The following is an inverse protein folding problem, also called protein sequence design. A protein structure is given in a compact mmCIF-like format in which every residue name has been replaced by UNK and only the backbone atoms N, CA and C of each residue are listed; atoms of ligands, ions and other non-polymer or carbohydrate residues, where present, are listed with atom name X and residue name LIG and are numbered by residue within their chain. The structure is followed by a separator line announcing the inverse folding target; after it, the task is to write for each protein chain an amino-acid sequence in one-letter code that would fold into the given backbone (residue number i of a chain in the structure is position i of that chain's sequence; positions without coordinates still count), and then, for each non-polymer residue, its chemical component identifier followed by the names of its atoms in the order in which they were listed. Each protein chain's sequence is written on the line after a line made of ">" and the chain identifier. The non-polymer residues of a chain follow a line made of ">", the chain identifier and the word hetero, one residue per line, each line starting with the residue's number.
data_IF_024526855274
#
_entry.id   IF_024526855274
#
_cell.length_a   1.000
_cell.length_b   1.000
_cell.length_c   1.000
_cell.angle_alpha   90.00
_cell.angle_beta   90.00
_cell.angle_gamma   90.00
#
_symmetry.space_group_name_H-M   'P 1'
#
loop_
_entity.id
_entity.type
_entity.pdbx_description
1 polymer ?
#
# COMPACT_ATOMS: atom_id res chain seq x y z
N UNK A 1 -32.61 7.57 3.38
CA UNK A 1 -32.30 8.78 3.07
C UNK A 1 -30.59 8.42 2.76
N UNK A 2 -30.04 8.22 1.88
CA UNK A 2 -28.96 8.37 1.52
C UNK A 2 -28.07 9.14 2.06
N UNK A 3 -27.49 8.29 2.73
CA UNK A 3 -25.70 8.94 3.53
C UNK A 3 -24.91 9.62 2.16
N UNK A 4 -24.67 10.67 2.37
CA UNK A 4 -23.78 11.49 1.80
C UNK A 4 -22.34 10.37 1.26
N UNK A 5 -21.90 10.21 0.58
CA UNK A 5 -20.39 9.35 0.52
C UNK A 5 -19.31 10.39 0.72
N UNK A 6 -18.28 10.06 0.91
CA UNK A 6 -17.02 10.70 1.33
C UNK A 6 -16.81 10.39 -0.13
N UNK A 7 -16.76 11.68 -1.37
CA UNK A 7 -15.95 11.57 -2.68
C UNK A 7 -14.85 10.88 -2.40
N UNK A 8 -13.73 11.53 -1.29
CA UNK A 8 -12.32 11.45 -1.66
C UNK A 8 -11.87 10.09 -0.72
N UNK A 9 -10.91 9.33 -1.57
CA UNK A 9 -10.32 8.18 -1.01
C UNK A 9 -8.56 8.48 -0.77
N UNK A 10 -7.83 7.76 0.13
CA UNK A 10 -6.65 7.84 0.17
C UNK A 10 -5.73 7.01 -0.48
N UNK A 11 -4.56 7.59 -0.76
CA UNK A 11 -3.63 6.75 -1.71
C UNK A 11 -2.45 6.54 -0.27
N UNK A 12 -1.86 5.39 -0.39
CA UNK A 12 -1.55 5.41 0.69
C UNK A 12 -0.08 4.44 0.46
N UNK A 13 0.83 5.10 1.23
CA UNK A 13 1.61 3.68 0.89
C UNK A 13 2.48 3.61 2.57
N UNK A 14 2.36 1.61 2.40
CA UNK A 14 2.63 1.14 4.01
C UNK A 14 3.29 0.12 3.99
N UNK A 15 3.64 -0.87 5.07
CA UNK A 15 4.12 -1.70 4.83
C UNK A 15 4.15 -2.45 6.22
N UNK A 16 4.96 -4.21 6.04
CA UNK A 16 5.35 -4.47 6.98
C UNK A 16 6.21 -5.83 6.81
N UNK A 17 6.92 -6.13 8.30
CA UNK A 17 7.85 -7.33 8.16
C UNK A 17 7.02 -8.65 8.15
N UNK A 18 7.48 -9.85 7.11
CA UNK A 18 6.91 -11.24 7.46
C UNK A 18 7.70 -11.83 8.47
N UNK A 19 7.33 -13.27 9.07
CA UNK A 19 7.65 -13.77 9.93
C UNK A 19 9.15 -14.26 9.62
N UNK A 20 9.73 -14.33 8.58
CA UNK A 20 11.12 -14.35 8.07
C UNK A 20 12.01 -13.00 8.19
N UNK A 21 11.44 -11.73 8.22
CA UNK A 21 12.00 -10.61 8.12
C UNK A 21 12.10 -9.69 7.06
N UNK A 22 11.19 -10.90 6.19
CA UNK A 22 11.05 -9.94 4.73
C UNK A 22 10.37 -8.70 4.77
N UNK A 23 11.00 -7.61 4.30
CA UNK A 23 9.67 -6.45 4.35
C UNK A 23 9.19 -6.31 2.86
N UNK A 24 7.61 -6.14 2.87
CA UNK A 24 7.01 -6.11 1.91
C UNK A 24 6.03 -4.73 1.80
N UNK A 25 6.00 -4.48 0.91
CA UNK A 25 5.73 -2.81 0.65
C UNK A 25 4.67 -2.89 0.09
N UNK A 26 3.13 -1.95 0.94
CA UNK A 26 1.66 -2.11 -0.45
C UNK A 26 1.07 -0.57 -0.28
N UNK A 27 1.23 -0.46 -1.79
CA UNK A 27 0.45 0.47 -1.58
C UNK A 27 -0.69 0.50 -2.47
N UNK A 28 -1.95 1.43 -2.27
CA UNK A 28 -3.36 0.85 -2.89
C UNK A 28 -3.87 2.25 -2.13
N UNK A 29 -4.92 2.31 -2.34
CA UNK A 29 -6.03 3.05 -1.95
C UNK A 29 -7.14 2.35 -1.27
N UNK A 30 -7.94 3.92 -0.03
CA UNK A 30 -9.19 3.10 0.86
C UNK A 30 -9.69 4.45 0.76
N UNK A 31 -11.15 4.33 0.77
CA UNK A 31 -11.81 5.48 1.55
C UNK A 31 -11.75 5.51 3.48
N UNK A 32 -10.92 4.47 3.87
CA UNK A 32 -10.87 4.36 5.36
C UNK A 32 -9.58 3.93 5.99
N UNK A 33 -8.66 4.84 6.21
CA UNK A 33 -7.24 4.50 6.16
C UNK A 33 -7.08 3.51 7.88
N UNK A 34 -8.23 3.70 8.97
CA UNK A 34 -7.96 3.04 9.98
C UNK A 34 -8.49 1.51 9.76
N UNK A 35 -9.90 1.84 9.16
CA UNK A 35 -10.19 0.26 9.01
C UNK A 35 -9.35 -0.34 7.84
N UNK A 36 -8.93 0.20 6.81
CA UNK A 36 -8.15 -0.99 5.84
C UNK A 36 -6.79 -0.91 6.35
N UNK A 37 -6.17 -0.65 7.12
CA UNK A 37 -5.36 -1.05 8.52
C UNK A 37 -5.27 -2.15 9.40
N UNK A 38 -6.57 -1.90 9.41
CA UNK A 38 -7.27 -3.10 10.59
C UNK A 38 -7.60 -4.15 9.69
N UNK A 39 -7.71 -4.11 8.62
CA UNK A 39 -8.02 -5.49 7.31
C UNK A 39 -6.78 -6.01 6.79
N UNK A 40 -5.72 -5.27 6.50
CA UNK A 40 -4.32 -5.51 5.75
C UNK A 40 -3.50 -6.45 7.26
N UNK A 41 -3.23 -5.75 8.46
CA UNK A 41 -3.37 -6.60 9.59
C UNK A 41 -4.26 -8.09 9.61
N UNK A 42 -5.39 -7.97 9.86
CA UNK A 42 -5.99 -8.93 9.95
C UNK A 42 -5.37 -10.62 9.07
N UNK A 43 -5.48 -9.65 7.22
CA UNK A 43 -5.57 -10.54 6.33
C UNK A 43 -3.49 -11.19 6.00
N UNK A 44 -3.10 -10.32 6.68
CA UNK A 44 -1.43 -10.89 6.48
C UNK A 44 -0.98 -11.80 7.37
N UNK A 45 -1.59 -11.80 8.81
CA UNK A 45 -1.58 -12.32 9.43
C UNK A 45 -1.63 -13.86 9.49
N UNK A 46 -2.70 -14.45 8.59
CA UNK A 46 -3.24 -15.58 7.81
C UNK A 46 -2.78 -15.69 6.90
N UNK A 47 -1.79 -15.07 6.31
CA UNK A 47 -1.38 -15.19 5.15
C UNK A 47 -0.56 -17.15 4.30
N UNK A 48 -0.25 -16.99 3.78
CA UNK A 48 0.04 -18.22 3.50
C UNK A 48 1.60 -18.13 3.37
N UNK A 49 1.74 -17.34 2.40
CA UNK A 49 2.93 -16.60 2.14
C UNK A 49 3.13 -15.44 2.59
N UNK A 50 4.54 -15.14 2.78
CA UNK A 50 4.87 -13.78 3.60
C UNK A 50 3.70 -13.25 4.70
N UNK A 51 3.92 -14.41 5.58
CA UNK A 51 3.01 -14.04 6.85
C UNK A 51 2.90 -13.43 8.12
N UNK A 52 2.58 -12.43 8.20
CA UNK A 52 2.98 -11.19 9.33
C UNK A 52 3.09 -11.59 10.42
N UNK A 53 3.95 -11.63 11.41
CA UNK A 53 4.03 -12.36 12.83
C UNK A 53 2.74 -12.00 13.62
N UNK A 54 2.20 -12.70 14.29
CA UNK A 54 0.88 -12.73 15.34
C UNK A 54 0.78 -11.38 16.05
N UNK A 55 1.96 -10.75 16.38
CA UNK A 55 1.96 -9.71 17.53
C UNK A 55 2.17 -7.79 17.10
N UNK A 56 2.67 -8.37 15.61
CA UNK A 56 2.98 -6.70 14.12
C UNK A 56 1.57 -6.72 14.11
N UNK A 57 2.35 -5.68 13.17
CA UNK A 57 0.69 -4.78 12.72
C UNK A 57 1.30 -4.05 11.70
N UNK A 58 0.58 -4.00 10.12
CA UNK A 58 0.60 -3.44 9.09
C UNK A 58 0.50 -1.88 9.37
N UNK A 59 1.91 -0.84 9.01
CA UNK A 59 1.77 0.50 9.30
C UNK A 59 2.08 1.06 8.10
N UNK A 60 1.49 2.48 7.76
CA UNK A 60 1.46 3.50 6.94
C UNK A 60 2.00 4.33 6.72
N UNK A 61 2.90 4.27 6.20
CA UNK A 61 3.79 5.52 5.98
C UNK A 61 4.12 6.36 5.29
N UNK A 62 2.76 6.78 4.79
CA UNK A 62 2.28 8.00 3.93
C UNK A 62 1.17 7.98 3.61
N UNK A 63 0.46 8.95 3.40
CA UNK A 63 -0.87 8.62 2.53
C UNK A 63 -1.09 10.13 2.24
N UNK A 64 -2.18 10.38 1.16
CA UNK A 64 -2.36 11.66 0.39
C UNK A 64 -3.77 11.65 -0.05
N UNK A 65 -5.01 12.55 0.58
CA UNK A 65 -6.30 12.54 -0.18
C UNK A 65 -6.58 12.46 -1.68
N UNK A 66 -7.34 12.03 -2.57
CA UNK A 66 -7.39 11.84 -3.91
C UNK A 66 -8.89 12.48 -3.70
N UNK A 67 -9.41 12.42 -5.20
CA UNK A 67 -10.98 12.24 -5.68
C UNK A 67 -10.76 10.24 -5.79
N UNK A 68 -12.61 10.37 -5.76
CA UNK A 68 -12.07 8.76 -6.08
C UNK A 68 -11.98 8.52 -7.38
N UNK A 69 -12.57 9.10 -8.43
CA UNK A 69 -11.85 8.93 -9.48
C UNK A 69 -10.48 9.08 -9.37
N UNK A 70 -9.72 9.68 -9.30
CA UNK A 70 -8.12 9.78 -9.71
C UNK A 70 -7.47 8.43 -9.18
N UNK A 71 -8.19 7.93 -7.87
CA UNK A 71 -7.79 7.13 -6.97
C UNK A 71 -7.55 5.71 -7.81
N UNK A 72 -8.74 5.32 -8.45
CA UNK A 72 -8.87 4.30 -9.52
C UNK A 72 -8.41 4.42 -10.65
N UNK A 73 -7.65 5.80 -11.11
CA UNK A 73 -6.88 5.59 -12.30
C UNK A 73 -5.66 5.33 -11.70
N UNK A 74 -5.51 5.59 -10.74
CA UNK A 74 -4.14 5.46 -10.18
C UNK A 74 -3.61 4.01 -9.75
N UNK A 75 -4.88 3.70 -9.18
CA UNK A 75 -4.42 1.92 -8.58
C UNK A 75 -3.76 1.34 -10.00
N UNK A 76 -4.27 1.18 -11.35
CA UNK A 76 -3.96 0.61 -12.14
C UNK A 76 -2.72 0.96 -13.33
N UNK A 77 -2.29 1.93 -13.02
CA UNK A 77 -1.04 2.62 -13.16
C UNK A 77 0.25 2.11 -12.40
N UNK A 78 -0.47 2.23 -11.03
CA UNK A 78 0.39 2.17 -9.58
C UNK A 78 1.72 0.71 -9.89
N UNK A 79 0.30 -0.01 -10.42
CA UNK A 79 0.79 -1.74 -10.24
C UNK A 79 2.09 -1.95 -11.13
N UNK A 80 1.56 -1.39 -11.96
CA UNK A 80 2.93 -1.33 -13.55
C UNK A 80 3.60 -0.89 -13.06
N UNK A 81 3.57 0.33 -12.98
CA UNK A 81 5.06 1.88 -12.66
C UNK A 81 6.01 1.12 -11.45
N UNK A 82 5.26 0.19 -10.76
CA UNK A 82 5.99 0.05 -9.29
C UNK A 82 7.26 -0.67 -9.74
N UNK A 83 6.62 -1.69 -10.57
CA UNK A 83 7.55 -3.12 -11.01
C UNK A 83 8.26 -2.03 -12.25
N UNK A 84 8.32 -1.05 -13.16
CA UNK A 84 9.06 -0.96 -13.79
C UNK A 84 10.30 0.19 -12.96
N UNK A 85 10.35 0.79 -12.11
CA UNK A 85 10.75 1.45 -11.62
C UNK A 85 11.38 0.71 -10.56
N UNK A 86 11.60 -0.68 -9.94
CA UNK A 86 12.51 -1.35 -9.60
C UNK A 86 12.02 -1.49 -7.86
N UNK A 87 11.00 -0.94 -7.74
CA UNK A 87 10.74 -1.11 -6.25
C UNK A 87 10.85 -1.95 -5.61
N UNK A 88 10.55 -3.55 -5.98
CA UNK A 88 10.95 -4.79 -5.62
C UNK A 88 9.74 -5.52 -6.66
N UNK A 89 9.85 -6.86 -5.69
CA UNK A 89 9.47 -8.17 -6.61
C UNK A 89 7.78 -7.54 -6.39
N UNK A 90 7.25 -7.86 -7.57
CA UNK A 90 5.78 -7.33 -7.18
C UNK A 90 5.14 -9.17 -6.95
N UNK A 91 4.71 -8.93 -5.39
CA UNK A 91 4.02 -10.52 -5.17
C UNK A 91 2.05 -10.20 -5.41
N UNK A 92 1.47 -11.02 -4.66
CA UNK A 92 0.30 -10.69 -4.48
C UNK A 92 -0.05 -9.23 -3.66
N UNK A 93 -1.68 -9.18 -4.45
CA UNK A 93 -2.44 -7.86 -3.65
C UNK A 93 -1.28 -6.26 -3.87
N UNK A 94 -0.63 -6.32 -5.09
CA UNK A 94 0.07 -5.74 -5.14
C UNK A 94 0.99 -4.54 -3.67
N UNK A 95 1.75 -6.01 -3.48
CA UNK A 95 2.67 -6.09 -2.61
C UNK A 95 4.29 -6.35 -3.16
N UNK A 96 4.99 -5.63 -2.83
CA UNK A 96 6.19 -5.25 -3.52
C UNK A 96 7.26 -6.02 -2.25
N UNK A 97 7.96 -7.14 -2.56
CA UNK A 97 9.26 -7.62 -2.00
C UNK A 97 10.46 -6.85 -1.66
N UNK A 98 10.95 -6.01 -1.34
CA UNK A 98 11.93 -4.87 -0.98
C UNK A 98 13.26 -5.63 -0.23
N UNK A 99 13.99 -5.22 -0.56
CA UNK A 99 15.49 -5.93 -0.12
C UNK A 99 15.85 -5.03 1.00
N UNK A 100 15.93 -3.71 1.23
CA UNK A 100 16.29 -2.71 1.95
C UNK A 100 15.14 -1.67 2.05
N UNK A 101 14.54 -1.60 3.30
CA UNK A 101 13.70 -0.68 3.84
C UNK A 101 13.44 0.62 3.68
N UNK A 102 14.22 1.27 4.06
CA UNK A 102 14.46 3.12 4.61
C UNK A 102 14.27 3.53 2.85
N UNK A 103 15.30 3.47 2.57
CA UNK A 103 15.56 3.52 0.87
C UNK A 103 13.97 3.05 0.42
N UNK A 104 13.48 2.23 0.22
CA UNK A 104 12.66 1.59 -0.40
C UNK A 104 11.50 3.18 -0.64
N UNK A 105 10.87 2.88 0.86
CA UNK A 105 9.50 3.57 1.11
C UNK A 105 10.09 4.96 0.68
N UNK A 106 11.07 5.58 1.08
CA UNK A 106 11.47 7.01 0.12
C UNK A 106 11.29 7.23 -1.08
N UNK A 107 11.65 6.05 -2.21
CA UNK A 107 11.43 6.23 -3.30
C UNK A 107 9.45 5.96 -3.71
N UNK A 108 9.74 4.85 -2.88
CA UNK A 108 7.94 5.13 -3.33
C UNK A 108 7.30 5.62 -3.12
N UNK A 109 7.00 6.96 -1.50
CA UNK A 109 6.60 7.69 -1.57
C UNK A 109 6.96 8.72 -2.56
N UNK A 110 7.85 9.30 -2.82
CA UNK A 110 8.12 10.23 -4.04
C UNK A 110 7.61 9.59 -5.42
N UNK A 111 7.62 8.53 -5.79
CA UNK A 111 7.18 8.15 -7.16
C UNK A 111 5.40 8.18 -6.89
N UNK A 112 5.25 7.66 -6.08
CA UNK A 112 3.43 7.53 -5.82
C UNK A 112 3.17 8.98 -5.79
N UNK A 113 3.74 9.68 -5.15
CA UNK A 113 3.34 11.44 -5.23
C UNK A 113 3.41 12.07 -6.66
N UNK A 114 3.99 11.61 -7.34
CA UNK A 114 4.85 11.95 -9.05
C UNK A 114 3.43 11.21 -9.52
N UNK A 115 3.28 10.26 -9.80
CA UNK A 115 2.27 9.20 -10.78
C UNK A 115 0.94 9.58 -10.10
N UNK A 116 0.56 10.47 -8.76
CA UNK A 116 -0.87 11.05 -8.59
C UNK A 116 -0.84 12.24 -9.37
N UNK A 117 -0.03 12.91 -9.12
CA UNK A 117 0.05 13.95 -9.58
C UNK A 117 -0.11 14.55 -11.58
N UNK A 118 0.06 13.35 -12.09
CA UNK A 118 -0.12 13.31 -13.23
C UNK A 118 -1.22 13.00 -13.93
#
# INVERSE_FOLDING_TARGET
>A
MKKVKNDKEFLYVGHYYDILGRYLLKIGTTNDLKRRRAEHTRNYRRAKNFQMPADAEFEYDWYLPLSKYNTLRFEDKNRQKGQEMGIGEFVRNDRFLCGKKPDFVEVAIRRTYQIALA
#
